data_IF_697527748380
#
_entry.id   IF_697527748380
#
_cell.length_a   1.000
_cell.length_b   1.000
_cell.length_c   1.000
_cell.angle_alpha   90.00
_cell.angle_beta   90.00
_cell.angle_gamma   90.00
#
_symmetry.space_group_name_H-M   'P 1'
#
loop_
_entity.id
_entity.type
_entity.pdbx_description
1 polymer ?
#
# COMPACT_ATOMS: atom_id res chain seq x y z
N UNK A 1 -8.72 5.57 18.04
CA UNK A 1 -7.44 4.85 18.23
C UNK A 1 -6.65 5.11 16.88
N UNK A 2 -5.67 5.75 16.93
CA UNK A 2 -5.45 5.66 15.77
C UNK A 2 -3.88 4.60 15.31
N UNK A 3 -4.55 3.13 14.98
CA UNK A 3 -4.19 2.39 14.42
C UNK A 3 -3.62 1.43 13.40
N UNK A 4 -2.86 0.46 12.66
CA UNK A 4 -2.46 0.92 11.59
C UNK A 4 -2.76 -0.77 11.60
N UNK A 5 -3.26 -1.31 10.14
CA UNK A 5 -3.87 -0.63 8.90
C UNK A 5 -5.17 0.26 9.53
N UNK A 6 -5.04 1.10 8.71
CA UNK A 6 -6.35 2.32 8.99
C UNK A 6 -7.79 2.16 8.78
N UNK A 7 -7.75 1.64 8.03
CA UNK A 7 -9.22 0.95 7.81
C UNK A 7 -9.52 -0.04 8.89
N UNK A 8 -11.20 -0.10 8.71
CA UNK A 8 -11.24 -1.07 9.66
C UNK A 8 -10.97 -2.98 9.56
N UNK A 9 -11.22 -3.59 10.61
CA UNK A 9 -11.00 -4.80 10.78
C UNK A 9 -11.94 -5.79 9.35
N UNK A 10 -10.86 -6.91 8.46
CA UNK A 10 -11.56 -7.72 7.56
C UNK A 10 -11.26 -7.05 5.82
N UNK A 11 -10.95 -5.24 5.77
CA UNK A 11 -11.30 -4.73 5.21
C UNK A 11 -9.68 -4.70 4.72
N UNK A 12 -9.42 -5.02 3.11
CA UNK A 12 -8.20 -4.59 2.01
C UNK A 12 -8.66 -3.78 1.01
N UNK A 13 -8.08 -2.48 1.13
CA UNK A 13 -8.58 -1.40 0.34
C UNK A 13 -6.54 -1.06 0.10
N UNK A 14 -5.74 -2.23 -0.11
CA UNK A 14 -4.38 -1.32 -0.89
C UNK A 14 -4.25 -0.15 -1.86
N UNK A 15 -3.20 0.73 -2.50
CA UNK A 15 -2.78 1.44 -3.17
C UNK A 15 -3.52 2.83 -3.26
N UNK A 16 -3.73 3.16 -1.92
CA UNK A 16 -4.79 4.43 -1.37
C UNK A 16 -4.04 5.34 -2.17
N UNK A 17 -4.47 6.65 -2.54
CA UNK A 17 -4.67 7.39 -3.08
C UNK A 17 -5.12 8.63 -2.53
N UNK A 18 -5.09 8.73 -1.62
CA UNK A 18 -6.16 10.02 -0.46
C UNK A 18 -6.10 11.52 -0.93
N UNK A 19 -7.56 11.91 -1.00
CA UNK A 19 -7.46 13.64 -1.67
C UNK A 19 -8.35 13.89 -1.06
N UNK A 20 -7.83 15.09 -0.56
CA UNK A 20 -8.89 15.99 0.19
C UNK A 20 -9.86 16.70 -0.68
N UNK A 21 -11.48 16.42 -0.45
CA UNK A 21 -12.35 17.03 -1.53
C UNK A 21 -13.40 17.88 -0.68
N UNK A 22 -13.73 18.86 -0.63
CA UNK A 22 -14.59 19.28 -0.02
C UNK A 22 -15.05 19.19 1.13
N UNK A 23 -13.55 19.36 1.59
CA UNK A 23 -13.05 19.24 3.42
C UNK A 23 -13.18 18.71 4.20
N UNK A 24 -13.22 17.01 3.56
CA UNK A 24 -13.04 15.60 4.08
C UNK A 24 -11.94 14.96 3.03
N UNK A 25 -11.34 14.31 3.51
CA UNK A 25 -10.17 13.43 2.98
C UNK A 25 -11.09 12.39 2.27
N UNK A 26 -11.37 11.67 1.26
CA UNK A 26 -11.51 10.30 0.52
C UNK A 26 -10.43 9.78 0.10
N UNK A 27 -10.23 8.16 0.01
CA UNK A 27 -9.20 7.21 -0.50
C UNK A 27 -10.28 6.52 -1.70
N UNK A 28 -9.03 6.59 -2.83
CA UNK A 28 -9.56 5.87 -3.46
C UNK A 28 -8.49 4.44 -3.91
N UNK A 29 -8.32 3.50 -3.94
CA UNK A 29 -7.56 2.01 -4.24
C UNK A 29 -8.20 0.99 -4.61
N UNK A 30 -7.35 -0.06 -4.95
CA UNK A 30 -7.64 -0.98 -5.34
C UNK A 30 -8.53 -1.96 -4.06
N UNK A 31 -9.40 -3.27 -4.15
CA UNK A 31 -9.83 -3.53 -3.51
C UNK A 31 -9.98 -5.21 -3.75
N UNK A 32 -8.61 -5.83 -2.64
CA UNK A 32 -8.72 -7.00 -3.08
C UNK A 32 -9.72 -8.04 -2.28
N UNK A 33 -9.53 -9.06 -2.55
CA UNK A 33 -10.72 -10.07 -1.66
C UNK A 33 -9.32 -10.92 -0.78
N UNK A 34 -10.00 -10.93 0.28
CA UNK A 34 -9.16 -12.00 1.13
C UNK A 34 -9.72 -13.63 0.95
N UNK A 35 -8.07 -13.84 0.94
CA UNK A 35 -8.07 -15.15 0.37
C UNK A 35 -8.31 -15.66 -0.73
N UNK A 36 -8.55 -14.54 -2.50
CA UNK A 36 -8.58 -14.45 -3.02
C UNK A 36 -7.31 -14.63 -4.07
N UNK A 37 -7.21 -15.11 -5.21
CA UNK A 37 -6.25 -15.81 -5.89
C UNK A 37 -5.52 -15.08 -7.16
N UNK A 38 -5.39 -13.63 -7.08
CA UNK A 38 -5.18 -12.50 -7.54
C UNK A 38 -5.43 -11.43 -7.27
N UNK A 39 -4.94 -10.33 -7.56
CA UNK A 39 -4.88 -8.78 -7.33
C UNK A 39 -6.33 -8.05 -7.47
N UNK A 40 -7.33 -7.41 -6.98
CA UNK A 40 -8.03 -6.50 -7.34
C UNK A 40 -9.20 -7.04 -7.49
N UNK A 41 -9.85 -8.26 -6.43
CA UNK A 41 -10.50 -9.06 -7.14
C UNK A 41 -12.36 -8.17 -6.78
N UNK A 42 -12.10 -6.94 -6.16
CA UNK A 42 -13.80 -6.80 -5.71
C UNK A 42 -13.51 -5.50 -6.12
N UNK A 43 -15.00 -4.91 -6.53
CA UNK A 43 -15.41 -3.78 -6.80
C UNK A 43 -15.23 -2.29 -5.94
N UNK A 44 -14.50 -1.27 -6.83
CA UNK A 44 -14.05 -0.13 -6.04
C UNK A 44 -14.83 0.50 -4.82
N UNK A 45 -14.22 0.33 -3.53
CA UNK A 45 -15.08 1.02 -2.66
C UNK A 45 -14.61 2.34 -2.33
N UNK A 46 -15.40 3.86 -1.99
CA UNK A 46 -14.51 4.77 -1.41
C UNK A 46 -14.66 4.78 0.51
N UNK A 47 -13.97 5.30 0.92
CA UNK A 47 -13.44 5.58 2.48
C UNK A 47 -13.78 7.06 2.34
N UNK A 48 -13.65 7.61 3.41
CA UNK A 48 -13.64 9.04 4.16
C UNK A 48 -13.33 9.47 5.64
N UNK A 49 -12.72 10.24 5.68
CA UNK A 49 -12.23 10.63 7.12
C UNK A 49 -11.94 12.10 7.36
N UNK A 50 -12.22 13.11 8.58
CA UNK A 50 -12.13 14.08 8.92
C UNK A 50 -10.42 14.01 8.40
N UNK A 51 -10.23 15.35 7.86
CA UNK A 51 -8.74 15.65 7.71
C UNK A 51 -8.37 15.63 9.38
N UNK A 52 -8.58 15.92 10.30
CA UNK A 52 -8.31 16.49 11.76
C UNK A 52 -8.43 14.28 12.28
N UNK A 53 -8.57 13.83 11.65
CA UNK A 53 -9.23 12.22 12.55
C UNK A 53 -8.96 11.40 11.53
N UNK A 54 -7.60 10.74 11.07
CA UNK A 54 -7.53 10.35 10.05
C UNK A 54 -7.78 8.66 10.67
N UNK A 55 -8.00 8.44 12.04
CA UNK A 55 -8.40 6.97 12.62
C UNK A 55 -9.44 6.97 12.51
N UNK A 56 -10.17 7.79 12.10
CA UNK A 56 -11.73 7.37 12.03
C UNK A 56 -12.43 7.16 10.69
N UNK A 57 -12.62 6.17 9.73
CA UNK A 57 -12.82 6.11 8.34
C UNK A 57 -13.99 5.97 8.04
N UNK A 58 -14.99 6.33 6.96
CA UNK A 58 -16.42 5.89 6.49
C UNK A 58 -16.80 5.05 5.96
N UNK A 59 -17.06 3.88 5.55
CA UNK A 59 -17.32 3.37 4.51
C UNK A 59 -18.37 3.97 2.95
N UNK A 60 -18.13 4.63 2.27
CA UNK A 60 -19.00 5.69 1.22
C UNK A 60 -19.75 4.25 0.31
N UNK A 61 -19.27 3.11 0.34
CA UNK A 61 -19.47 2.14 -0.06
C UNK A 61 -18.91 1.78 -1.65
N UNK A 62 -19.51 1.11 -2.38
CA UNK A 62 -19.13 0.86 -3.96
C UNK A 62 -19.25 1.85 -4.58
N UNK A 63 -18.37 2.54 -5.44
CA UNK A 63 -18.58 3.70 -6.20
C UNK A 63 -18.37 3.38 -7.68
N UNK A 64 -18.05 2.28 -7.96
CA UNK A 64 -17.59 1.83 -9.02
C UNK A 64 -17.89 0.32 -9.09
N UNK A 65 -18.90 -0.32 -9.94
CA UNK A 65 -18.05 -2.14 -10.51
C UNK A 65 -17.59 -1.91 -11.53
N UNK A 66 -16.77 -3.34 -11.84
CA UNK A 66 -15.71 -3.73 -12.94
C UNK A 66 -16.97 -4.09 -13.96
N UNK A 67 -17.87 -4.77 -14.03
CA UNK A 67 -18.71 -5.15 -15.10
C UNK A 67 -19.49 -3.32 -15.60
N UNK A 68 -19.08 -2.49 -15.62
CA UNK A 68 -19.25 -1.06 -16.02
C UNK A 68 -18.65 -0.89 -17.16
N UNK A 69 -17.36 -1.08 -16.80
CA UNK A 69 -16.25 -1.24 -17.83
C UNK A 69 -16.42 -2.09 -18.82
N UNK A 70 -16.05 -1.38 -20.36
CA UNK A 70 -16.24 -2.76 -21.28
C UNK A 70 -15.00 -3.80 -21.50
N UNK A 71 -14.01 -3.62 -20.66
CA UNK A 71 -13.36 -4.74 -20.45
C UNK A 71 -13.41 -5.45 -18.81
N UNK A 72 -14.52 -5.25 -18.28
CA UNK A 72 -14.39 -5.32 -17.24
C UNK A 72 -14.82 -6.99 -16.81
N UNK A 73 -15.41 -7.29 -17.66
CA UNK A 73 -16.27 -8.72 -17.77
C UNK A 73 -15.13 -10.22 -17.60
N UNK A 74 -13.76 -9.68 -18.10
CA UNK A 74 -12.65 -10.64 -17.64
C UNK A 74 -11.87 -9.76 -16.94
N UNK A 75 -11.63 -8.81 -16.84
CA UNK A 75 -10.52 -7.92 -15.85
C UNK A 75 -10.71 -7.61 -14.75
N UNK A 76 -9.88 -7.35 -13.53
CA UNK A 76 -10.12 -6.72 -12.27
C UNK A 76 -9.58 -5.24 -12.61
N UNK A 77 -10.12 -4.44 -11.73
CA UNK A 77 -9.77 -2.75 -11.47
C UNK A 77 -8.46 -2.75 -10.15
N UNK A 78 -7.82 -2.39 -11.13
CA UNK A 78 -6.48 -1.89 -10.31
C UNK A 78 -5.97 -0.45 -10.48
N UNK A 79 -5.04 -0.17 -9.16
CA UNK A 79 -4.77 1.20 -8.79
C UNK A 79 -5.25 2.02 -9.63
N UNK A 80 -6.64 3.07 -8.75
CA UNK A 80 -7.26 3.91 -9.17
C UNK A 80 -6.40 5.24 -8.85
N UNK A 81 -7.06 6.31 -9.31
CA UNK A 81 -6.70 7.88 -8.92
C UNK A 81 -7.75 8.96 -9.27
N UNK A 82 -8.20 9.77 -8.42
CA UNK A 82 -9.16 10.61 -8.29
C UNK A 82 -8.70 12.09 -8.75
N UNK A 83 -9.67 13.20 -9.73
CA UNK A 83 -9.63 14.50 -9.60
C UNK A 83 -10.90 14.79 -9.61
N UNK A 84 -10.59 16.46 -9.12
CA UNK A 84 -11.55 16.86 -9.72
C UNK A 84 -11.40 17.62 -10.91
N UNK A 85 -12.49 17.58 -11.60
CA UNK A 85 -12.33 18.28 -13.31
C UNK A 85 -12.41 19.72 -13.44
N UNK A 86 -11.73 20.14 -14.49
CA UNK A 86 -12.19 21.89 -14.49
C UNK A 86 -13.79 22.10 -14.40
N UNK A 87 -14.54 21.00 -14.90
CA UNK A 87 -16.39 21.16 -14.65
C UNK A 87 -16.95 21.36 -13.52
N UNK A 88 -15.83 20.37 -12.72
CA UNK A 88 -16.43 20.77 -11.22
C UNK A 88 -16.81 19.15 -11.01
N UNK A 89 -16.69 18.35 -12.00
CA UNK A 89 -16.85 17.04 -11.67
C UNK A 89 -15.86 16.05 -11.06
N UNK A 90 -16.12 14.90 -10.83
CA UNK A 90 -14.55 13.91 -10.01
C UNK A 90 -15.24 12.52 -11.41
N UNK A 91 -13.46 12.87 -11.79
CA UNK A 91 -12.65 11.57 -12.65
C UNK A 91 -12.15 10.61 -12.15
N UNK A 92 -12.28 9.55 -11.75
CA UNK A 92 -11.56 7.90 -11.57
C UNK A 92 -10.74 7.76 -12.79
N UNK A 93 -9.61 7.60 -13.03
CA UNK A 93 -8.55 6.78 -13.47
C UNK A 93 -8.32 5.77 -13.11
N UNK A 94 -8.50 4.67 -13.71
CA UNK A 94 -7.49 2.85 -13.54
C UNK A 94 -7.18 2.59 -14.68
N UNK A 95 -6.75 1.32 -14.74
CA UNK A 95 -6.29 0.25 -15.48
C UNK A 95 -7.55 -1.01 -14.77
N UNK A 96 -7.62 -1.50 -15.65
CA UNK A 96 -7.86 -2.88 -16.01
C UNK A 96 -6.91 -3.91 -16.12
N UNK A 97 -7.35 -5.47 -15.32
CA UNK A 97 -5.76 -6.29 -15.49
C UNK A 97 -5.93 -6.45 -16.72
N UNK A 98 -5.00 -7.27 -17.59
CA UNK A 98 -4.28 -8.02 -19.31
C UNK A 98 -4.37 -6.68 -19.78
N UNK A 99 -4.56 -5.08 -20.03
CA UNK A 99 -4.99 -3.87 -20.38
C UNK A 99 -3.65 -3.13 -20.49
N UNK A 100 -3.48 -2.22 -21.58
CA UNK A 100 -2.26 -1.56 -21.38
C UNK A 100 -2.83 0.24 -21.61
N UNK A 101 -4.39 0.18 -21.08
CA UNK A 101 -5.34 1.38 -21.51
C UNK A 101 -5.27 1.89 -19.69
N UNK A 102 -5.83 3.36 -20.30
CA UNK A 102 -6.65 3.97 -18.63
C UNK A 102 -7.64 4.35 -19.33
N UNK A 103 -8.60 3.84 -18.65
CA UNK A 103 -10.25 4.39 -18.51
C UNK A 103 -10.37 5.55 -17.47
N UNK A 104 -11.45 5.77 -17.63
CA UNK A 104 -11.96 7.38 -16.88
C UNK A 104 -13.51 6.65 -16.59
N UNK A 105 -13.87 7.03 -15.71
CA UNK A 105 -14.76 7.00 -14.90
C UNK A 105 -15.54 8.33 -14.42
N UNK A 106 -16.60 8.65 -14.44
CA UNK A 106 -17.05 10.06 -13.63
C UNK A 106 -17.79 10.29 -12.96
N UNK A 107 -18.16 11.00 -11.94
CA UNK A 107 -19.26 11.58 -11.08
C UNK A 107 -19.60 13.17 -10.98
N UNK A 108 -20.57 13.20 -10.36
CA UNK A 108 -21.06 14.69 -9.73
C UNK A 108 -20.14 14.93 -8.36
N UNK A 109 -20.25 14.06 -7.36
CA UNK A 109 -19.71 13.87 -6.35
C UNK A 109 -18.51 12.81 -6.29
N UNK A 110 -17.55 13.53 -4.99
CA UNK A 110 -16.32 12.62 -4.89
C UNK A 110 -16.36 10.82 -4.22
N UNK A 111 -17.31 10.98 -3.83
CA UNK A 111 -17.87 9.45 -3.06
C UNK A 111 -19.14 9.35 -3.97
N UNK A 112 -19.84 9.14 -5.12
CA UNK A 112 -21.19 8.74 -5.77
C UNK A 112 -20.54 7.53 -6.79
N UNK A 113 -21.99 7.32 -7.48
CA UNK A 113 -21.55 5.81 -8.61
C UNK A 113 -20.95 6.80 -9.40
N UNK A 114 -19.76 6.59 -10.05
CA UNK A 114 -19.12 6.71 -10.79
C UNK A 114 -19.53 5.83 -12.33
N UNK A 115 -19.74 6.62 -13.24
CA UNK A 115 -19.82 6.28 -14.59
C UNK A 115 -18.87 5.79 -15.92
N UNK A 116 -19.16 4.93 -16.74
CA UNK A 116 -17.79 4.99 -17.54
C UNK A 116 -17.93 5.78 -18.77
N UNK A 117 -16.59 6.68 -18.56
CA UNK A 117 -16.98 7.81 -19.67
C UNK A 117 -16.09 7.71 -20.36
N UNK A 118 -15.09 6.52 -20.92
CA UNK A 118 -14.24 6.71 -21.89
C UNK A 118 -12.99 5.99 -21.33
N UNK A 119 -11.90 6.13 -22.58
CA UNK A 119 -10.46 5.76 -22.50
C UNK A 119 -9.85 6.84 -22.93
N UNK A 120 -8.57 7.10 -22.14
CA UNK A 120 -7.96 8.04 -22.71
C UNK A 120 -7.10 7.74 -24.01
N UNK A 121 -7.54 8.68 -25.44
CA UNK A 121 -7.19 8.51 -26.76
C UNK A 121 -6.12 9.56 -26.44
N UNK A 122 -5.32 8.63 -28.07
CA UNK A 122 -3.87 9.84 -28.76
C UNK A 122 -4.59 11.18 -29.32
N UNK A 123 -3.87 11.58 -29.91
CA UNK A 123 -4.41 13.46 -30.34
C UNK A 123 -5.04 12.85 -31.94
N UNK A 124 -4.49 11.74 -32.38
CA UNK A 124 -5.03 11.31 -33.79
C UNK A 124 -6.65 10.03 -33.40
N UNK A 125 -7.33 10.77 -32.15
CA UNK A 125 -8.42 9.68 -31.74
C UNK A 125 -8.42 8.28 -31.62
N UNK A 126 -6.95 7.39 -31.78
CA UNK A 126 -6.99 6.31 -31.04
C UNK A 126 -7.02 6.09 -30.04
N UNK A 127 -7.46 5.00 -28.93
CA UNK A 127 -7.51 4.35 -27.75
C UNK A 127 -5.65 4.23 -27.58
N UNK A 128 -5.00 5.35 -26.50
CA UNK A 128 -3.77 5.65 -26.07
C UNK A 128 -3.54 4.19 -25.28
N UNK A 129 -2.30 3.39 -25.60
CA UNK A 129 -2.23 2.09 -25.30
C UNK A 129 -2.30 1.16 -26.42
N UNK A 130 -3.06 1.10 -27.04
CA UNK A 130 -3.37 -0.01 -27.90
C UNK A 130 -2.32 0.48 -29.31
N UNK A 131 -1.99 1.44 -29.97
CA UNK A 131 -1.04 1.53 -30.59
C UNK A 131 0.17 0.34 -30.66
N UNK A 132 1.06 0.63 -31.46
CA UNK A 132 2.39 -0.40 -31.75
C UNK A 132 3.41 -0.08 -30.86
N UNK A 133 3.44 1.38 -31.16
CA UNK A 133 4.60 2.46 -30.22
C UNK A 133 4.42 2.94 -28.68
N UNK A 134 2.33 2.60 -28.95
CA UNK A 134 2.16 3.25 -27.45
C UNK A 134 3.13 2.49 -26.45
N UNK A 135 3.32 3.50 -25.03
CA UNK A 135 4.42 2.98 -24.05
C UNK A 135 3.14 1.99 -23.54
N UNK A 136 3.57 1.23 -22.50
CA UNK A 136 2.93 -0.10 -21.50
C UNK A 136 2.38 1.14 -20.62
N UNK A 137 0.94 1.48 -19.98
CA UNK A 137 0.29 2.58 -19.06
C UNK A 137 0.00 1.08 -18.06
N UNK A 138 0.00 1.62 -17.11
CA UNK A 138 -0.57 0.91 -15.60
C UNK A 138 -0.49 1.90 -14.58
N UNK A 139 -1.37 1.71 -13.39
CA UNK A 139 -1.36 2.49 -12.42
C UNK A 139 -1.28 4.18 -12.66
N UNK A 140 -2.39 4.49 -13.25
CA UNK A 140 -2.56 6.36 -13.56
C UNK A 140 -2.30 6.93 -12.44
N UNK A 141 -1.54 8.13 -12.41
CA UNK A 141 -2.36 9.48 -11.63
C UNK A 141 -2.22 10.51 -12.24
N UNK A 142 -3.19 11.36 -11.27
CA UNK A 142 -4.04 12.34 -12.18
C UNK A 142 -3.47 14.31 -11.37
N UNK A 143 -3.06 14.76 -12.26
CA UNK A 143 -3.40 16.17 -11.46
C UNK A 143 -4.15 17.03 -12.26
N UNK A 144 -4.88 18.01 -11.65
CA UNK A 144 -5.63 19.04 -12.65
C UNK A 144 -5.31 20.24 -11.64
N UNK A 145 -4.77 21.58 -13.01
CA UNK A 145 -4.42 22.70 -12.48
C UNK A 145 -4.95 23.86 -13.55
N UNK A 146 -6.28 24.73 -12.83
CA UNK A 146 -7.16 25.13 -13.47
C UNK A 146 -8.02 24.30 -15.24
N UNK A 147 -6.94 24.63 -15.72
CA UNK A 147 -7.56 23.69 -17.40
C UNK A 147 -6.74 23.09 -17.64
N UNK A 148 -5.48 22.90 -17.38
CA UNK A 148 -4.48 22.06 -17.52
C UNK A 148 -4.35 20.23 -16.48
N UNK A 149 -4.51 19.18 -17.36
CA UNK A 149 -4.84 18.70 -16.97
C UNK A 149 -3.41 17.58 -17.28
N UNK A 150 -2.74 16.62 -16.43
CA UNK A 150 -1.72 15.77 -16.70
C UNK A 150 -2.21 14.46 -16.25
N UNK A 151 -2.03 13.38 -17.00
CA UNK A 151 -1.81 12.28 -16.44
C UNK A 151 -0.93 11.50 -16.50
N UNK A 152 -0.43 10.75 -15.64
CA UNK A 152 0.99 9.69 -15.17
C UNK A 152 0.55 8.36 -15.21
N UNK A 153 1.43 7.22 -15.79
CA UNK A 153 1.50 6.14 -15.96
C UNK A 153 2.58 5.22 -16.25
N UNK A 154 2.56 4.08 -15.97
CA UNK A 154 3.63 3.07 -16.58
C UNK A 154 3.77 2.22 -15.44
N UNK A 155 4.16 1.33 -16.11
CA UNK A 155 5.14 -0.02 -15.07
C UNK A 155 6.46 -0.35 -16.04
N UNK A 156 7.52 -0.32 -15.54
CA UNK A 156 8.96 -1.01 -16.08
C UNK A 156 9.41 -2.27 -15.48
N UNK A 157 10.09 -3.12 -15.99
CA UNK A 157 10.89 -4.50 -15.30
C UNK A 157 11.45 -3.79 -14.41
N UNK A 158 11.42 -4.64 -13.24
CA UNK A 158 12.51 -4.35 -11.93
C UNK A 158 14.05 -5.19 -12.49
N UNK A 159 13.60 -6.48 -13.22
CA UNK A 159 14.69 -7.19 -13.77
C UNK A 159 14.39 -7.90 -15.30
N UNK A 160 15.95 -8.20 -15.78
CA UNK A 160 15.67 -8.80 -16.68
C UNK A 160 15.24 -10.07 -16.44
N UNK A 161 14.41 -10.64 -17.40
CA UNK A 161 13.49 -12.16 -16.98
C UNK A 161 14.26 -13.17 -18.36
N UNK A 162 14.84 -13.85 -18.01
CA UNK A 162 15.31 -15.63 -18.80
C UNK A 162 13.83 -15.98 -19.51
N UNK A 163 14.28 -16.69 -20.73
CA UNK A 163 12.68 -17.30 -21.70
C UNK A 163 12.35 -18.32 -20.68
N UNK A 164 12.80 -19.05 -19.78
CA UNK A 164 12.46 -19.76 -19.18
C UNK A 164 11.41 -19.69 -18.32
N UNK A 165 11.68 -18.35 -17.69
CA UNK A 165 10.80 -17.63 -16.79
C UNK A 165 9.77 -16.65 -17.23
N UNK A 166 10.34 -16.10 -18.77
CA UNK A 166 9.10 -15.41 -19.72
C UNK A 166 8.17 -16.54 -19.82
N UNK A 167 8.27 -17.74 -20.06
CA UNK A 167 7.50 -19.17 -20.82
C UNK A 167 6.40 -19.09 -19.64
N UNK A 168 7.26 -19.61 -18.56
CA UNK A 168 6.64 -19.37 -17.31
C UNK A 168 5.09 -18.53 -16.94
N UNK A 169 5.57 -17.08 -16.96
CA UNK A 169 4.73 -15.94 -16.25
C UNK A 169 4.11 -16.07 -17.74
N UNK A 170 3.83 -16.60 -18.67
CA UNK A 170 3.27 -16.63 -19.85
C UNK A 170 2.18 -17.33 -19.66
N UNK A 171 2.46 -18.72 -18.83
CA UNK A 171 1.18 -19.51 -18.52
C UNK A 171 0.64 -19.36 -17.28
N UNK A 172 1.04 -18.46 -16.46
CA UNK A 172 0.41 -17.99 -15.21
C UNK A 172 -0.30 -17.32 -15.20
N UNK A 173 0.51 -16.01 -15.72
CA UNK A 173 -0.22 -14.23 -15.70
C UNK A 173 -0.36 -14.07 -17.09
N UNK A 174 -0.26 -14.60 -17.68
CA UNK A 174 -0.17 -13.99 -19.49
C UNK A 174 -1.51 -14.14 -20.52
N UNK A 175 -2.27 -13.93 -20.52
CA UNK A 175 -3.56 -14.10 -21.76
C UNK A 175 -2.79 -13.28 -22.84
N UNK A 176 -2.16 -12.36 -22.50
CA UNK A 176 -1.89 -11.21 -23.22
C UNK A 176 0.02 -10.98 -24.08
N UNK A 177 0.74 -11.79 -24.66
CA UNK A 177 2.11 -11.68 -25.15
C UNK A 177 2.99 -10.59 -25.21
N UNK A 178 1.66 -9.71 -25.97
CA UNK A 178 2.14 -8.56 -26.74
C UNK A 178 2.03 -7.29 -25.66
N UNK A 179 1.13 -7.56 -24.60
CA UNK A 179 0.92 -6.45 -23.63
C UNK A 179 2.62 -6.80 -22.32
N UNK A 180 2.83 -8.13 -22.13
CA UNK A 180 3.70 -8.25 -21.54
C UNK A 180 5.01 -7.98 -22.63
N UNK A 181 5.27 -7.93 -23.72
CA UNK A 181 6.91 -8.01 -24.34
C UNK A 181 6.70 -6.41 -24.34
N UNK A 182 5.69 -5.72 -24.34
CA UNK A 182 5.78 -4.12 -23.87
C UNK A 182 6.30 -3.19 -23.10
N UNK A 183 5.45 -4.05 -22.05
CA UNK A 183 5.86 -3.68 -20.22
C UNK A 183 7.75 -4.12 -20.48
N UNK A 184 8.04 -5.32 -20.84
CA UNK A 184 8.93 -5.88 -20.54
C UNK A 184 10.29 -4.69 -21.44
N UNK A 185 9.62 -3.98 -22.72
CA UNK A 185 10.29 -2.52 -23.40
C UNK A 185 10.19 -1.55 -23.01
N UNK A 186 9.46 -1.18 -21.24
CA UNK A 186 9.79 -0.09 -21.08
C UNK A 186 10.57 0.46 -20.36
N UNK A 187 10.94 1.95 -20.37
CA UNK A 187 12.24 2.05 -19.76
C UNK A 187 12.21 3.34 -18.97
N UNK A 188 10.86 4.12 -18.94
CA UNK A 188 10.39 5.08 -18.26
C UNK A 188 8.86 5.43 -18.04
N UNK A 189 8.64 6.13 -16.88
CA UNK A 189 7.60 6.38 -16.73
C UNK A 189 6.87 7.47 -17.43
N UNK A 190 5.43 7.69 -17.87
CA UNK A 190 5.11 8.58 -18.59
C UNK A 190 4.67 9.15 -17.98
N UNK A 191 4.43 10.88 -19.09
CA UNK A 191 3.64 11.40 -18.82
C UNK A 191 2.90 12.08 -19.89
N UNK A 192 1.60 12.84 -20.14
CA UNK A 192 0.42 12.92 -20.93
C UNK A 192 -0.20 14.25 -20.55
N UNK A 193 -0.17 14.94 -21.31
CA UNK A 193 -1.36 16.41 -21.47
C UNK A 193 -2.70 15.94 -21.79
N UNK A 194 -3.61 15.88 -21.35
CA UNK A 194 -5.03 15.98 -21.60
C UNK A 194 -5.56 17.23 -21.32
N UNK A 195 -6.89 17.49 -22.72
CA UNK A 195 -7.71 18.19 -23.09
C UNK A 195 -8.94 18.63 -21.72
N UNK A 196 -9.24 19.68 -21.47
CA UNK A 196 -10.30 19.57 -19.98
C UNK A 196 -11.60 18.93 -20.26
N UNK A 197 -11.66 17.92 -21.56
CA UNK A 197 -12.91 16.56 -21.74
C UNK A 197 -12.13 15.64 -20.78
N UNK A 198 -10.99 15.57 -20.02
CA UNK A 198 -10.33 14.53 -19.22
C UNK A 198 -10.11 13.59 -20.13
N UNK A 199 -9.94 13.02 -21.04
CA UNK A 199 -9.97 12.16 -21.91
C UNK A 199 -9.02 12.00 -23.26
N UNK A 200 -9.12 13.25 -23.97
CA UNK A 200 -8.14 13.42 -25.18
C UNK A 200 -6.29 13.98 -24.96
N UNK A 201 -5.78 13.20 -25.54
CA UNK A 201 -4.61 13.77 -25.21
C UNK A 201 -4.37 14.90 -25.94
N UNK A 202 -3.40 16.02 -25.81
CA UNK A 202 -2.69 17.22 -26.40
C UNK A 202 -1.49 16.88 -26.50
N UNK A 203 -0.71 16.88 -27.84
CA UNK A 203 0.59 16.09 -27.84
C UNK A 203 0.53 14.78 -27.59
N UNK A 204 1.99 14.38 -27.29
CA UNK A 204 2.63 13.17 -27.48
C UNK A 204 2.76 12.84 -26.04
N UNK A 205 2.95 11.10 -25.61
CA UNK A 205 3.66 11.28 -24.01
C UNK A 205 5.02 11.16 -24.10
N UNK A 206 5.22 11.99 -23.17
CA UNK A 206 7.09 12.37 -22.93
C UNK A 206 7.11 11.21 -21.73
N UNK A 207 8.55 10.90 -21.80
CA UNK A 207 9.10 10.10 -20.45
C UNK A 207 9.46 10.70 -19.51
N UNK A 208 9.32 10.16 -18.20
CA UNK A 208 9.30 10.95 -17.18
C UNK A 208 10.82 10.70 -16.05
N UNK A 209 10.19 9.48 -15.42
CA UNK A 209 10.81 8.99 -14.38
C UNK A 209 12.05 7.50 -15.13
N UNK A 210 13.14 7.31 -14.97
CA UNK A 210 13.45 6.33 -15.57
C UNK A 210 13.39 5.27 -14.78
N UNK A 211 13.15 3.90 -15.59
CA UNK A 211 12.91 3.08 -15.02
C UNK A 211 14.32 1.74 -14.92
N UNK A 212 14.59 0.48 -14.40
CA UNK A 212 15.82 0.01 -14.65
C UNK A 212 16.44 -0.53 -15.67
N UNK A 213 16.10 -0.16 -16.90
CA UNK A 213 16.97 -0.20 -17.95
C UNK A 213 16.92 0.98 -18.85
N UNK A 214 16.63 2.26 -18.47
CA UNK A 214 17.22 3.51 -19.44
C UNK A 214 18.92 3.12 -18.98
N UNK A 215 19.04 4.04 -20.50
CA UNK A 215 20.61 4.04 -20.98
C UNK A 215 21.25 4.98 -19.48
N UNK A 216 20.81 5.82 -18.92
CA UNK A 216 21.08 6.51 -18.01
C UNK A 216 20.07 7.22 -17.06
N UNK A 217 19.97 6.62 -16.07
CA UNK A 217 18.74 6.83 -14.66
C UNK A 217 19.56 8.05 -14.04
N UNK A 218 20.77 8.45 -13.89
CA UNK A 218 20.70 9.91 -13.91
C UNK A 218 20.87 9.42 -12.19
N UNK A 219 20.06 10.38 -10.83
CA UNK A 219 19.78 10.79 -10.20
C UNK A 219 18.88 9.64 -8.95
N UNK A 220 18.04 8.92 -9.86
CA UNK A 220 17.56 7.80 -9.70
C UNK A 220 18.15 6.28 -9.45
N UNK A 221 19.42 6.03 -9.89
CA UNK A 221 20.16 4.84 -9.66
C UNK A 221 20.20 4.44 -8.52
N UNK A 222 19.67 2.81 -8.61
CA UNK A 222 19.35 2.21 -7.28
C UNK A 222 17.64 2.34 -7.35
N UNK A 223 17.15 3.24 -7.35
CA UNK A 223 15.57 3.47 -7.00
C UNK A 223 14.57 4.18 -8.13
N UNK A 224 15.12 3.45 -9.52
CA UNK A 224 14.59 3.56 -10.58
C UNK A 224 13.13 3.30 -10.66
N UNK A 225 12.42 4.06 -11.57
CA UNK A 225 10.65 3.23 -11.67
C UNK A 225 11.05 2.16 -11.34
N UNK A 226 9.55 1.54 -11.29
CA UNK A 226 8.81 -0.24 -11.66
C UNK A 226 7.37 0.71 -11.57
N UNK A 227 6.43 1.45 -10.57
CA UNK A 227 5.15 1.43 -11.02
C UNK A 227 4.79 2.15 -10.09
N UNK A 228 3.47 2.09 -9.78
CA UNK A 228 2.19 3.31 -8.66
C UNK A 228 2.88 4.72 -8.97
N UNK A 229 2.99 4.61 -10.42
CA UNK A 229 2.49 6.50 -9.98
C UNK A 229 1.31 7.43 -8.97
N UNK A 230 1.51 8.21 -8.73
CA UNK A 230 1.28 9.20 -7.80
C UNK A 230 1.99 10.59 -7.79
N UNK A 231 1.13 11.26 -7.97
CA UNK A 231 1.43 12.43 -7.80
C UNK A 231 0.88 14.15 -6.91
N UNK A 232 1.80 14.88 -6.44
CA UNK A 232 1.06 15.84 -5.39
C UNK A 232 2.02 17.13 -5.35
N UNK A 233 1.08 18.77 -5.46
CA UNK A 233 1.46 19.69 -5.24
C UNK A 233 1.49 20.07 -3.82
N UNK A 234 2.94 20.69 -3.48
CA UNK A 234 2.70 21.30 -2.39
C UNK A 234 3.47 22.40 -2.37
N UNK A 235 2.63 23.63 -2.04
CA UNK A 235 3.54 25.09 -2.88
C UNK A 235 3.70 24.62 -4.37
N UNK A 236 5.30 25.36 -4.97
CA UNK A 236 5.64 25.72 -5.68
C UNK A 236 6.14 24.17 -6.50
N UNK A 237 6.17 23.06 -5.60
CA UNK A 237 6.46 21.68 -6.35
C UNK A 237 5.50 20.34 -6.08
N UNK A 238 6.38 20.15 -7.39
CA UNK A 238 5.56 18.90 -7.41
C UNK A 238 6.21 17.82 -7.49
N UNK A 239 5.68 16.84 -6.77
CA UNK A 239 6.25 15.35 -5.79
C UNK A 239 5.45 14.35 -6.57
N UNK A 240 6.19 13.74 -7.50
CA UNK A 240 6.04 12.58 -7.98
C UNK A 240 5.98 10.91 -6.77
N UNK A 241 5.32 10.38 -6.72
CA UNK A 241 5.51 9.43 -5.71
C UNK A 241 5.58 8.00 -6.29
N UNK A 242 6.17 7.10 -6.20
CA UNK A 242 6.09 5.66 -7.14
C UNK A 242 6.89 4.73 -6.40
N UNK A 243 6.48 3.04 -6.57
CA UNK A 243 7.16 1.75 -6.44
C UNK A 243 8.60 2.06 -7.51
N UNK A 244 9.36 1.71 -6.31
CA UNK A 244 10.85 1.74 -7.04
C UNK A 244 11.25 0.10 -7.62
N UNK A 245 12.59 -0.55 -8.08
CA UNK A 245 12.67 -1.38 -8.70
C UNK A 245 13.10 -2.52 -7.33
N UNK A 246 12.73 -2.20 -6.63
CA UNK A 246 12.89 -3.24 -5.08
C UNK A 246 11.48 -3.26 -4.75
N UNK A 247 10.98 -2.84 -5.18
CA UNK A 247 9.28 -2.96 -5.20
C UNK A 247 8.71 -3.13 -4.03
N UNK A 248 9.51 -2.55 -2.90
CA UNK A 248 9.07 -2.73 -1.75
C UNK A 248 9.06 -1.36 -1.37
N UNK A 249 9.68 -0.63 -1.72
CA UNK A 249 10.02 0.39 -1.58
C UNK A 249 8.97 2.00 -2.08
N UNK A 250 8.36 2.78 -1.51
CA UNK A 250 7.97 3.80 -1.88
C UNK A 250 8.73 4.87 -2.13
N UNK A 251 8.98 5.65 -3.18
CA UNK A 251 9.97 6.53 -3.65
C UNK A 251 9.25 7.75 -3.72
N UNK A 252 9.82 9.25 -3.77
CA UNK A 252 9.45 10.45 -4.41
C UNK A 252 10.78 11.46 -5.18
N UNK A 253 10.32 11.66 -6.08
CA UNK A 253 10.61 13.00 -6.60
C UNK A 253 10.34 13.96 -6.74
N UNK A 254 11.35 15.34 -7.25
CA UNK A 254 10.41 16.65 -7.26
C UNK A 254 11.11 17.15 -8.31
N UNK A 255 9.73 18.29 -8.64
CA UNK A 255 10.15 19.54 -10.15
C UNK A 255 9.30 20.60 -9.73
N UNK A 256 9.70 21.76 -9.78
CA UNK A 256 9.28 22.74 -10.13
C UNK A 256 8.14 22.49 -11.59
N UNK A 257 8.32 21.67 -12.23
CA UNK A 257 7.45 21.72 -13.67
C UNK A 257 6.77 20.37 -13.34
N UNK A 258 5.33 20.47 -13.96
CA UNK A 258 4.51 18.93 -13.64
C UNK A 258 5.01 17.71 -14.77
N UNK A 259 5.34 18.21 -15.76
CA UNK A 259 5.92 17.18 -16.99
C UNK A 259 7.54 17.14 -17.03
N UNK A 260 8.29 17.11 -16.38
CA UNK A 260 9.81 17.35 -16.55
C UNK A 260 10.67 17.49 -15.33
N UNK A 261 12.00 17.36 -15.71
CA UNK A 261 13.09 17.85 -14.57
C UNK A 261 12.77 17.23 -12.93
N UNK A 262 11.95 16.07 -13.23
CA UNK A 262 12.09 15.65 -11.68
C UNK A 262 13.93 14.85 -11.49
N UNK A 263 13.70 15.28 -9.74
CA UNK A 263 15.24 14.96 -9.50
C UNK A 263 15.00 13.83 -8.45
N UNK A 264 15.45 12.56 -7.80
CA UNK A 264 15.10 12.02 -6.93
C UNK A 264 15.22 12.46 -5.86
N UNK A 265 14.09 12.43 -4.91
CA UNK A 265 14.16 12.75 -3.37
C UNK A 265 14.50 12.15 -2.51
N UNK A 266 14.14 10.96 -2.56
CA UNK A 266 14.61 10.12 -1.76
C UNK A 266 13.34 8.94 -1.05
N UNK A 267 13.43 7.80 0.04
CA UNK A 267 13.00 7.12 0.22
C UNK A 267 11.80 7.80 0.94
N UNK A 268 10.26 7.17 0.98
CA UNK A 268 9.62 7.55 2.01
C UNK A 268 8.86 6.51 3.30
N UNK A 269 8.85 5.50 2.34
CA UNK A 269 8.13 4.31 3.02
C UNK A 269 9.12 3.21 2.52
N UNK A 270 9.27 2.10 3.13
CA UNK A 270 8.92 0.43 2.77
C UNK A 270 8.71 -0.25 3.57
N UNK A 271 7.71 -0.55 2.90
CA UNK A 271 6.43 -1.99 3.96
C UNK A 271 7.36 -3.20 4.25
N UNK A 272 8.92 -3.51 3.87
CA UNK A 272 9.52 -4.25 4.42
C UNK A 272 10.18 -3.66 6.10
N UNK A 273 10.24 -2.51 6.07
CA UNK A 273 11.13 -1.61 7.23
C UNK A 273 12.12 -1.49 6.87
N UNK A 274 13.04 -1.40 8.10
CA UNK A 274 14.50 -1.13 7.90
C UNK A 274 15.33 -2.04 7.42
N UNK A 275 16.34 -2.23 6.34
CA UNK A 275 17.53 -3.11 5.96
C UNK A 275 18.12 -3.20 6.98
N UNK A 276 18.78 -4.12 7.73
CA UNK A 276 19.76 -4.21 8.67
C UNK A 276 21.02 -4.81 7.99
N UNK A 277 21.96 -4.10 7.32
CA UNK A 277 22.98 -4.48 7.08
C UNK A 277 23.82 -5.42 7.45
N UNK A 278 23.98 -5.78 8.84
CA UNK A 278 24.80 -6.80 9.51
C UNK A 278 24.24 -7.88 9.34
N UNK A 279 22.65 -8.17 9.66
CA UNK A 279 22.21 -10.04 9.05
C UNK A 279 21.77 -9.91 7.73
N UNK A 280 21.53 -8.41 6.68
CA UNK A 280 21.64 -8.54 5.47
C UNK A 280 19.85 -9.13 5.19
N UNK A 281 19.36 -8.17 5.67
CA UNK A 281 17.51 -8.20 5.75
C UNK A 281 16.88 -7.31 6.15
N UNK A 282 15.96 -7.47 5.67
CA UNK A 282 14.82 -6.16 6.00
C UNK A 282 14.27 -7.01 7.32
N UNK A 283 13.53 -5.78 8.42
CA UNK A 283 12.49 -6.10 9.59
C UNK A 283 11.92 -6.85 9.67
N UNK A 284 10.80 -6.44 8.30
CA UNK A 284 9.46 -7.45 7.63
C UNK A 284 9.70 -8.32 7.06
N UNK A 285 8.51 -8.74 6.46
CA UNK A 285 8.30 -9.40 5.14
C UNK A 285 7.57 -8.13 4.02
N UNK A 286 8.19 -8.30 2.88
CA UNK A 286 8.19 -7.14 2.21
C UNK A 286 7.56 -7.80 0.61
N UNK A 287 6.26 -7.14 -0.05
CA UNK A 287 5.89 -7.11 -1.15
C UNK A 287 6.24 -5.54 -2.21
N UNK A 288 4.86 -5.89 -3.09
CA UNK A 288 5.02 -4.68 -3.97
C UNK A 288 4.03 -3.37 -2.82
N UNK A 289 4.24 -2.39 -3.06
CA UNK A 289 4.05 -1.32 -2.23
C UNK A 289 3.34 -0.08 -3.31
N UNK A 290 2.46 0.28 -2.93
CA UNK A 290 1.69 1.63 -3.75
C UNK A 290 1.34 2.53 -2.29
N UNK A 291 0.89 3.82 -2.89
CA UNK A 291 0.65 5.18 -2.28
C UNK A 291 0.60 6.29 -2.30
N UNK A 292 0.42 7.34 -1.72
CA UNK A 292 0.86 8.55 -2.00
C UNK A 292 1.04 9.23 -0.61
N UNK A 293 0.90 10.45 -0.90
CA UNK A 293 1.39 11.75 0.51
C UNK A 293 -0.11 12.84 0.05
N UNK A 294 -0.60 12.79 1.24
CA UNK A 294 -1.84 13.56 2.11
C UNK A 294 -1.08 14.94 2.84
N UNK A 295 -1.67 16.07 2.30
CA UNK A 295 -1.29 17.32 3.59
C UNK A 295 -2.40 17.75 4.08
N UNK A 296 -2.33 17.60 5.47
CA UNK A 296 -3.68 17.88 5.94
C UNK A 296 -3.27 18.69 7.17
N UNK A 297 -4.00 20.14 7.65
CA UNK A 297 -3.41 20.99 8.38
C UNK A 297 -2.18 21.53 8.33
N UNK A 298 -0.98 21.29 8.77
CA UNK A 298 0.58 20.91 8.71
C UNK A 298 1.01 20.19 8.87
N UNK A 299 0.41 18.75 8.63
CA UNK A 299 1.03 17.40 8.86
C UNK A 299 1.00 16.84 7.58
N UNK A 300 1.85 16.03 7.33
CA UNK A 300 2.11 15.04 6.29
C UNK A 300 2.14 13.66 6.53
N UNK A 301 1.48 12.90 5.48
CA UNK A 301 1.18 11.66 6.29
C UNK A 301 1.66 10.85 4.65
N UNK A 302 2.26 10.13 4.74
CA UNK A 302 2.08 8.95 3.31
C UNK A 302 1.50 7.58 3.90
N UNK A 303 0.60 7.71 2.66
CA UNK A 303 -0.13 5.94 2.47
C UNK A 303 0.38 5.19 2.28
N UNK A 304 0.50 4.07 1.88
CA UNK A 304 1.10 2.68 1.41
C UNK A 304 0.45 1.26 1.98
N UNK A 305 0.77 0.68 2.09
CA UNK A 305 -0.08 -1.05 2.29
C UNK A 305 0.84 -1.84 2.36
N UNK A 306 0.87 -2.65 2.77
CA UNK A 306 1.30 -4.53 3.69
C UNK A 306 0.68 -5.74 2.95
N UNK A 307 1.03 -6.61 2.90
CA UNK A 307 0.35 -7.94 2.62
C UNK A 307 0.36 -8.60 4.01
N UNK A 308 -1.18 -9.57 4.12
CA UNK A 308 -1.42 -10.60 4.60
C UNK A 308 -1.51 -11.62 4.48
N UNK A 309 -1.89 -12.73 5.34
CA UNK A 309 -2.39 -14.33 4.64
C UNK A 309 -1.97 -14.60 3.74
N UNK A 310 0.07 -14.55 4.00
CA UNK A 310 0.86 -15.35 3.52
C UNK A 310 0.56 -15.00 1.68
N UNK A 311 -0.08 -13.99 0.98
CA UNK A 311 -0.53 -13.35 0.08
C UNK A 311 -0.08 -11.88 0.02
N UNK A 312 0.30 -11.91 -1.61
CA UNK A 312 0.10 -11.02 -2.46
C UNK A 312 -1.04 -10.53 -2.66
N UNK A 313 -2.53 -10.92 -2.28
CA UNK A 313 -3.74 -10.66 -2.98
C UNK A 313 -4.67 -10.29 -1.67
N UNK A 314 -3.69 -10.04 -0.53
CA UNK A 314 -4.96 -9.64 0.58
C UNK A 314 -4.11 -8.78 1.83
N UNK A 315 -4.02 -7.06 0.81
CA UNK A 315 -3.22 -5.82 0.95
C UNK A 315 -4.12 -5.21 2.27
N UNK A 316 -3.15 -4.91 2.73
CA UNK A 316 -4.13 -3.33 3.36
C UNK A 316 -3.29 -2.45 3.68
N UNK A 317 -4.32 -1.52 3.78
CA UNK A 317 -3.64 0.21 3.66
C UNK A 317 -3.12 0.61 5.55
N UNK A 318 -1.77 1.26 4.94
CA UNK A 318 -1.31 1.75 6.48
C UNK A 318 -1.17 2.72 6.45
N UNK A 319 -0.77 3.86 7.22
CA UNK A 319 -0.70 5.05 7.26
C UNK A 319 0.49 5.45 8.37
N UNK A 320 1.42 6.72 7.44
CA UNK A 320 2.54 6.83 8.59
C UNK A 320 2.42 8.50 8.36
N UNK A 321 3.07 9.19 9.94
CA UNK A 321 3.52 10.61 9.82
C UNK A 321 4.25 10.92 9.61
N UNK A 322 4.96 11.60 8.43
CA UNK A 322 6.41 11.81 8.06
C UNK A 322 6.58 13.65 8.06
N UNK A 323 7.71 13.78 8.26
CA UNK A 323 8.30 15.13 8.13
C UNK A 323 8.95 15.73 6.85
N UNK A 324 8.63 16.67 6.75
CA UNK A 324 9.09 17.37 5.35
C UNK A 324 10.26 18.59 5.91
N UNK A 325 11.50 18.67 6.25
CA UNK A 325 12.80 19.68 6.56
C UNK A 325 13.26 19.62 4.73
N UNK A 326 13.15 21.38 5.25
CA UNK A 326 13.76 22.38 4.24
C UNK A 326 13.58 21.61 2.44
N UNK A 327 12.21 21.16 2.43
CA UNK A 327 11.30 20.98 0.72
C UNK A 327 11.86 19.11 1.14
N UNK A 328 12.08 18.41 1.44
CA UNK A 328 12.83 17.41 1.61
C UNK A 328 11.89 16.44 2.43
N UNK A 329 10.92 15.15 2.26
CA UNK A 329 10.74 14.55 3.62
C UNK A 329 11.70 13.09 3.88
N UNK A 330 11.48 12.72 5.00
CA UNK A 330 11.97 12.06 5.57
C UNK A 330 10.93 11.27 5.68
N UNK A 331 11.87 9.72 5.17
CA UNK A 331 11.53 8.38 5.93
C UNK A 331 11.06 8.48 6.58
N UNK A 332 9.55 7.38 6.38
CA UNK A 332 8.87 7.12 7.59
C UNK A 332 9.21 5.29 8.52
N UNK A 333 9.23 5.61 9.67
CA UNK A 333 9.63 4.00 10.00
C UNK A 333 8.49 3.11 10.28
N UNK A 334 8.17 1.84 10.35
CA UNK A 334 6.70 1.20 10.28
C UNK A 334 6.29 1.63 12.03
N UNK A 335 5.42 1.57 11.92
CA UNK A 335 4.80 1.98 13.67
C UNK A 335 3.25 1.34 13.78
N UNK A 336 3.04 0.61 14.75
CA UNK A 336 1.06 0.11 14.72
C UNK A 336 0.32 1.18 14.64
N UNK A 337 0.31 2.27 14.87
CA UNK A 337 -0.39 3.66 15.43
C UNK A 337 -0.22 4.90 14.73
N UNK A 338 -0.20 4.88 13.50
CA UNK A 338 0.45 6.11 12.31
C UNK A 338 1.52 6.77 12.41
N UNK A 339 1.97 6.78 13.48
CA UNK A 339 3.61 7.19 13.65
C UNK A 339 2.70 8.29 14.68
N UNK A 340 1.65 8.47 15.35
CA UNK A 340 1.39 8.66 16.49
C UNK A 340 1.54 7.81 17.94
N UNK A 341 1.48 8.49 19.20
CA UNK A 341 1.92 7.84 20.22
C UNK A 341 0.73 7.57 21.18
N UNK A 342 0.49 5.93 21.41
CA UNK A 342 -0.38 5.41 22.10
C UNK A 342 -0.60 4.93 23.50
N UNK A 343 -1.08 4.94 24.32
CA UNK A 343 -0.80 4.61 25.75
C UNK A 343 -1.92 3.58 25.86
N UNK A 344 -2.15 3.19 27.15
CA UNK A 344 -3.34 2.61 27.62
C UNK A 344 -4.41 2.18 26.83
N UNK A 345 -4.51 1.35 26.85
CA UNK A 345 -5.71 0.17 25.86
C UNK A 345 -5.77 -0.99 25.12
N UNK A 346 -6.57 -1.21 24.43
CA UNK A 346 -6.66 -2.39 23.99
C UNK A 346 -6.28 -2.52 22.57
N UNK A 347 -5.30 -3.30 21.91
CA UNK A 347 -4.82 -3.38 20.31
C UNK A 347 -4.93 -4.48 19.96
N UNK A 348 -5.57 -4.55 18.93
CA UNK A 348 -6.12 -6.17 17.70
C UNK A 348 -4.04 -6.32 17.73
N UNK A 349 -4.17 -7.75 17.53
CA UNK A 349 -2.94 -8.12 17.55
C UNK A 349 -1.82 -7.93 15.98
N UNK A 350 -3.28 -7.72 14.85
CA UNK A 350 -2.79 -7.33 13.53
C UNK A 350 -2.13 -6.02 13.53
N UNK A 351 -2.10 -4.72 14.51
CA UNK A 351 -1.41 -3.32 14.37
C UNK A 351 -0.34 -3.96 14.70
N UNK A 352 0.65 -5.03 14.65
CA UNK A 352 2.10 -5.50 14.87
C UNK A 352 2.48 -4.84 13.63
N UNK A 353 3.86 -3.92 13.49
CA UNK A 353 4.20 -3.60 12.38
C UNK A 353 4.98 -4.42 11.79
N UNK A 354 5.57 -5.32 12.38
CA UNK A 354 7.07 -6.35 12.45
C UNK A 354 6.36 -7.52 12.85
N UNK A 355 6.70 -8.86 11.87
CA UNK A 355 6.12 -10.19 12.11
C UNK A 355 7.03 -10.67 11.36
N UNK A 356 8.39 -11.84 11.74
CA UNK A 356 9.59 -12.41 11.74
C UNK A 356 9.36 -13.92 12.16
N UNK A 357 10.40 -14.37 11.72
CA UNK A 357 10.42 -16.21 12.05
C UNK A 357 11.56 -16.16 12.14
N UNK A 358 12.87 -16.61 13.13
CA UNK A 358 13.89 -16.42 13.80
C UNK A 358 15.10 -15.86 13.40
N UNK A 359 14.31 -14.70 13.39
CA UNK A 359 14.80 -13.33 12.78
C UNK A 359 15.03 -13.22 11.41
N UNK A 360 14.37 -13.62 10.48
CA UNK A 360 14.56 -13.78 9.36
C UNK A 360 13.14 -12.72 9.14
N UNK A 361 13.20 -11.80 7.84
CA UNK A 361 12.20 -10.72 7.63
C UNK A 361 11.00 -11.43 7.10
N UNK A 362 10.89 -12.54 6.93
CA UNK A 362 9.93 -13.57 6.10
C UNK A 362 10.19 -13.04 4.61
N UNK A 363 9.21 -13.45 3.66
CA UNK A 363 9.36 -13.48 2.22
C UNK A 363 9.27 -12.79 1.54
N UNK A 364 8.95 -12.48 0.06
CA UNK A 364 8.04 -11.28 -0.95
C UNK A 364 6.75 -12.33 -0.82
N UNK A 365 5.88 -11.78 -0.14
CA UNK A 365 4.60 -12.67 -0.62
C UNK A 365 4.12 -13.10 -2.23
N UNK A 366 4.44 -12.92 -2.97
CA UNK A 366 4.65 -13.48 -4.57
C UNK A 366 5.19 -14.85 -4.63
N UNK A 367 6.11 -15.16 -4.10
CA UNK A 367 6.86 -17.04 -3.73
C UNK A 367 6.76 -17.47 -2.06
N UNK A 368 6.98 -18.72 -2.53
CA UNK A 368 6.79 -20.06 -1.63
C UNK A 368 8.65 -19.47 -1.12
N UNK A 369 8.99 -18.89 -0.27
CA UNK A 369 10.05 -18.84 0.14
C UNK A 369 10.26 -19.91 1.47
N UNK A 370 11.40 -20.44 1.25
CA UNK A 370 11.84 -21.60 2.06
C UNK A 370 11.31 -21.73 3.32
N UNK A 371 10.29 -22.70 4.10
CA UNK A 371 10.17 -22.04 5.77
C UNK A 371 8.62 -21.38 5.94
N UNK A 372 8.37 -20.99 4.74
CA UNK A 372 7.19 -20.18 4.89
C UNK A 372 6.27 -20.41 5.91
N UNK A 373 6.08 -22.13 5.86
CA UNK A 373 5.17 -22.90 6.36
C UNK A 373 5.25 -22.13 8.21
N UNK A 374 6.41 -21.60 8.47
CA UNK A 374 6.92 -21.66 10.34
C UNK A 374 6.28 -20.11 10.48
N UNK A 375 6.36 -19.39 8.91
CA UNK A 375 6.46 -17.82 9.83
C UNK A 375 5.19 -17.50 10.21
N UNK A 376 4.71 -16.40 11.03
CA UNK A 376 3.70 -16.25 11.56
C UNK A 376 3.19 -14.89 10.60
N UNK A 377 1.74 -15.12 10.64
CA UNK A 377 1.07 -14.03 9.55
C UNK A 377 -0.15 -14.09 10.05
N UNK A 378 -0.88 -12.46 9.18
CA UNK A 378 -2.29 -11.81 10.29
C UNK A 378 -3.08 -12.52 9.23
N UNK A 379 -4.09 -13.34 9.68
CA UNK A 379 -5.28 -13.64 9.00
C UNK A 379 -6.46 -13.60 9.67
N UNK A 380 -7.66 -14.37 9.11
CA UNK A 380 -8.67 -14.27 10.03
C UNK A 380 -9.49 -15.74 9.48
N UNK A 381 -10.41 -16.12 10.59
CA UNK A 381 -11.62 -17.84 10.23
C UNK A 381 -12.27 -16.93 8.76
N UNK A 382 -12.89 -15.88 9.08
CA UNK A 382 -14.15 -15.33 8.51
C UNK A 382 -13.55 -15.56 7.15
N UNK A 383 -15.21 -15.06 6.48
CA UNK A 383 -14.83 -15.13 4.76
C UNK A 383 -14.64 -13.66 4.74
N UNK A 384 -14.59 -13.06 3.15
CA UNK A 384 -13.88 -11.62 3.13
C UNK A 384 -15.25 -10.64 3.55
N UNK A 385 -14.82 -9.53 4.24
CA UNK A 385 -15.57 -8.87 5.02
C UNK A 385 -16.00 -8.72 5.87
N UNK A 386 -15.50 -9.73 6.80
CA UNK A 386 -16.08 -10.40 8.15
C UNK A 386 -14.66 -9.94 9.05
N UNK A 387 -15.08 -9.02 10.18
CA UNK A 387 -13.88 -8.51 11.20
C UNK A 387 -13.38 -10.12 12.08
N UNK A 388 -12.41 -10.00 12.53
CA UNK A 388 -11.86 -10.90 13.45
C UNK A 388 -10.28 -11.04 12.78
N UNK A 389 -9.83 -10.21 12.62
CA UNK A 389 -8.47 -10.62 12.18
C UNK A 389 -7.34 -11.02 13.61
N UNK A 390 -6.12 -12.01 13.57
CA UNK A 390 -5.00 -12.37 14.45
C UNK A 390 -4.00 -12.56 13.78
N UNK A 391 -2.99 -12.42 14.53
CA UNK A 391 -1.95 -13.09 14.32
C UNK A 391 -2.12 -14.62 14.06
N UNK A 392 -1.85 -15.27 12.97
CA UNK A 392 -1.72 -16.80 13.15
C UNK A 392 -0.09 -17.64 13.27
N UNK A 393 -0.08 -19.00 13.71
CA UNK A 393 1.10 -19.59 13.60
C UNK A 393 2.42 -18.88 14.48
N UNK A 394 1.90 -18.69 15.79
CA UNK A 394 3.04 -17.74 16.51
C UNK A 394 3.90 -19.34 17.09
N UNK A 395 4.71 -19.55 16.58
CA UNK A 395 5.68 -20.66 17.07
C UNK A 395 7.09 -20.23 17.25
N UNK A 396 7.56 -21.52 18.59
CA UNK A 396 8.64 -20.83 18.79
C UNK A 396 9.73 -20.17 17.04
N UNK A 397 10.65 -19.35 17.84
CA UNK A 397 11.18 -18.67 16.57
C UNK A 397 10.56 -17.07 16.09
N UNK A 398 9.38 -17.08 15.98
CA UNK A 398 8.31 -16.37 15.60
C UNK A 398 8.42 -15.22 16.79
N UNK A 399 8.70 -13.84 15.97
CA UNK A 399 8.56 -12.69 16.67
C UNK A 399 7.96 -11.36 16.29
N UNK A 400 6.71 -10.69 17.18
CA UNK A 400 6.34 -9.57 16.69
C UNK A 400 6.68 -8.34 16.93
N UNK A 401 6.25 -6.87 16.46
CA UNK A 401 7.05 -6.53 17.37
C UNK A 401 5.76 -5.06 16.99
N UNK A 402 5.35 -3.93 18.02
CA UNK A 402 4.54 -3.13 18.05
C UNK A 402 5.12 -1.93 18.20
N UNK A 403 5.00 -0.77 17.70
CA UNK A 403 6.04 0.64 17.85
C UNK A 403 4.75 1.34 17.86
N UNK A 404 5.49 2.20 18.55
CA UNK A 404 4.78 3.99 18.82
C UNK A 404 4.06 4.19 20.02
N UNK A 405 4.37 3.38 21.43
CA UNK A 405 3.57 3.54 22.52
C UNK A 405 4.55 3.84 23.10
N UNK A 406 3.38 4.65 24.31
CA UNK A 406 3.84 5.37 25.74
C UNK A 406 3.46 4.43 26.51
N UNK A 407 4.75 3.61 26.95
CA UNK A 407 4.72 2.77 28.22
C UNK A 407 4.96 2.75 29.64
N UNK A 408 5.09 4.21 29.46
CA UNK A 408 5.01 4.74 31.12
C UNK A 408 3.99 4.70 31.63
N UNK A 409 4.48 4.23 33.00
CA UNK A 409 3.01 3.82 33.69
C UNK A 409 2.23 2.60 33.91
N UNK A 410 2.69 1.67 32.27
CA UNK A 410 1.90 0.42 32.70
C UNK A 410 2.71 -0.74 32.99
N UNK A 411 1.88 -1.46 33.55
CA UNK A 411 2.60 -2.17 34.77
C UNK A 411 2.11 -3.75 34.58
N UNK A 412 1.78 -3.98 33.07
CA UNK A 412 0.66 -5.14 32.64
C UNK A 412 0.57 -5.19 31.36
N UNK A 413 0.91 -6.44 30.29
CA UNK A 413 0.30 -6.37 29.12
C UNK A 413 -0.62 -7.84 29.09
N UNK A 414 -1.76 -7.85 29.09
CA UNK A 414 -2.43 -8.74 29.10
C UNK A 414 -2.28 -8.95 27.14
N UNK A 415 -2.17 -10.30 26.85
CA UNK A 415 -2.09 -10.89 25.51
C UNK A 415 -3.49 -12.12 25.50
N UNK A 416 -4.63 -11.94 24.80
CA UNK A 416 -5.59 -12.66 24.23
C UNK A 416 -5.01 -13.55 23.22
N UNK A 417 -4.49 -15.10 23.66
CA UNK A 417 -4.44 -16.09 22.75
C UNK A 417 -5.23 -17.39 22.73
N UNK A 418 -5.04 -17.91 21.76
CA UNK A 418 -5.62 -19.30 21.54
C UNK A 418 -4.25 -20.16 21.23
N UNK A 419 -4.63 -21.95 21.52
CA UNK A 419 -3.80 -22.55 20.99
C UNK A 419 -3.01 -23.82 21.62
N UNK A 420 -1.88 -23.96 21.86
CA UNK A 420 -1.15 -24.62 22.63
C UNK A 420 0.02 -24.51 22.35
N UNK A 421 0.85 -23.45 23.68
CA UNK A 421 2.11 -22.96 23.55
C UNK A 421 2.40 -22.11 24.48
N UNK A 422 3.52 -21.25 24.58
CA UNK A 422 4.18 -20.73 25.02
C UNK A 422 4.68 -19.23 24.81
N UNK A 423 4.71 -17.95 24.70
CA UNK A 423 4.76 -16.80 24.86
C UNK A 423 5.63 -15.66 25.08
N UNK A 424 6.66 -15.50 25.48
CA UNK A 424 7.10 -14.46 26.11
C UNK A 424 7.15 -12.82 25.65
N UNK A 425 6.49 -12.32 26.72
CA UNK A 425 6.05 -10.52 26.45
C UNK A 425 7.10 -9.95 27.31
N UNK A 426 7.91 -9.08 26.72
CA UNK A 426 8.93 -8.58 27.71
C UNK A 426 9.80 -9.54 28.54
N UNK A 427 9.91 -9.22 29.82
CA UNK A 427 10.11 -10.67 30.79
C UNK A 427 9.47 -11.72 31.16
N UNK A 428 7.91 -11.61 31.28
CA UNK A 428 7.37 -12.22 31.40
C UNK A 428 6.79 -13.43 30.49
N UNK A 429 5.73 -14.62 30.31
CA UNK A 429 5.02 -15.48 29.43
C UNK A 429 3.87 -15.34 30.13
N UNK A 430 3.43 -15.55 29.03
CA UNK A 430 1.59 -16.10 28.63
C UNK A 430 1.79 -17.75 28.06
N UNK A 431 1.27 -17.99 29.23
CA UNK A 431 0.89 -19.80 28.33
C UNK A 431 -0.35 -19.89 28.29
N UNK A 432 -0.82 -21.02 27.37
CA UNK A 432 -2.15 -21.22 26.97
C UNK A 432 -2.06 -22.95 26.25
N UNK A 433 -3.33 -23.36 26.72
CA UNK A 433 -3.87 -24.80 26.27
C UNK A 433 -4.99 -25.08 25.77
N UNK A 434 -5.73 -24.43 25.28
CA UNK A 434 -6.75 -23.89 25.21
C UNK A 434 -7.26 -23.60 23.51
N UNK A 435 -8.19 -24.48 23.12
CA UNK A 435 -8.47 -24.12 21.65
C UNK A 435 -9.55 -22.84 21.11
N UNK A 436 -10.13 -22.30 22.70
CA UNK A 436 -10.99 -20.68 22.78
C UNK A 436 -10.11 -19.58 23.17
N UNK A 437 -10.23 -18.53 22.64
CA UNK A 437 -9.58 -17.08 22.69
C UNK A 437 -8.96 -17.25 24.48
N UNK A 438 -8.28 -16.78 25.10
CA UNK A 438 -7.95 -16.64 26.38
C UNK A 438 -7.23 -15.36 26.85
N UNK A 439 -7.59 -14.90 27.29
CA UNK A 439 -6.52 -13.60 28.42
C UNK A 439 -5.87 -13.75 29.60
N UNK A 440 -4.32 -13.40 29.20
CA UNK A 440 -3.27 -14.43 29.95
C UNK A 440 -2.78 -12.54 30.29
N UNK A 441 -2.86 -12.16 31.63
CA UNK A 441 -2.21 -11.43 32.13
C UNK A 441 -1.08 -11.42 32.35
N UNK A 442 0.22 -10.25 31.91
CA UNK A 442 1.85 -10.44 32.32
C UNK A 442 1.91 -9.28 32.98
N UNK A 443 3.03 -9.66 33.64
CA UNK A 443 3.24 -8.68 34.86
C UNK A 443 4.78 -8.08 33.31
N UNK A 444 4.55 -6.44 33.24
CA UNK A 444 5.42 -5.96 32.30
C UNK A 444 6.23 -4.28 33.03
N UNK A 445 7.55 -4.44 33.28
CA UNK A 445 8.65 -3.62 33.35
C UNK A 445 8.79 -2.77 32.61
N UNK A 446 8.84 -1.68 32.35
CA UNK A 446 9.17 -0.73 31.56
C UNK A 446 10.75 -1.05 31.03
N UNK A 447 10.64 -0.73 29.52
CA UNK A 447 11.92 -1.30 29.25
C UNK A 447 12.25 0.52 28.10
N UNK A 448 13.36 0.79 27.60
CA UNK A 448 14.10 2.03 27.22
C UNK A 448 13.57 1.83 25.97
N UNK A 449 12.68 1.23 24.95
CA UNK A 449 12.68 1.29 23.55
C UNK A 449 11.05 1.49 23.32
N UNK A 450 10.25 1.78 23.86
CA UNK A 450 8.73 2.18 24.18
C UNK A 450 8.12 1.25 22.66
N UNK A 451 8.65 -0.02 22.80
CA UNK A 451 8.49 -1.23 21.82
C UNK A 451 7.55 -2.27 22.66
N UNK A 452 6.28 -2.77 21.85
CA UNK A 452 6.17 -4.51 22.51
C UNK A 452 6.57 -5.30 21.81
N UNK A 453 7.02 -6.31 22.53
CA UNK A 453 7.97 -7.53 21.70
C UNK A 453 7.67 -8.44 22.48
N UNK A 454 6.38 -9.27 21.44
CA UNK A 454 6.01 -10.90 21.65
C UNK A 454 7.07 -11.33 21.07
N UNK A 455 7.43 -12.86 21.65
CA UNK A 455 8.10 -13.93 20.89
C UNK A 455 7.52 -15.28 21.12
N UNK A 456 7.52 -15.94 20.35
CA UNK A 456 7.27 -17.38 20.71
C UNK A 456 8.18 -18.38 21.25
N UNK A 457 8.13 -19.17 22.27
CA UNK A 457 8.92 -20.02 22.91
C UNK A 457 8.61 -20.74 23.21
N UNK A 458 7.52 -21.81 22.73
CA UNK A 458 7.21 -23.49 23.04
C UNK A 458 5.63 -23.53 22.44
N UNK A 459 5.50 -24.52 21.55
CA UNK A 459 4.23 -24.64 21.14
C UNK A 459 4.15 -23.84 19.93
N UNK A 460 2.62 -23.86 19.11
CA UNK A 460 1.98 -22.62 18.67
C UNK A 460 0.01 -22.13 19.04
N UNK A 461 0.72 -20.67 19.29
CA UNK A 461 -0.76 -20.43 19.35
C UNK A 461 -1.21 -19.25 18.30
N UNK A 462 -1.87 -18.40 18.30
CA UNK A 462 -2.66 -17.63 17.56
C UNK A 462 -2.88 -16.36 18.41
N UNK A 463 -2.68 -15.01 18.06
CA UNK A 463 -2.73 -14.24 18.74
C UNK A 463 -4.33 -12.82 18.65
N UNK A 464 -5.15 -12.59 19.39
CA UNK A 464 -5.96 -11.95 18.83
C UNK A 464 -5.72 -10.44 19.33
N UNK A 465 -5.55 -10.23 20.48
CA UNK A 465 -5.40 -8.79 21.14
C UNK A 465 -3.92 -8.62 22.37
N UNK A 466 -3.62 -7.41 22.17
CA UNK A 466 -2.79 -6.96 23.70
C UNK A 466 -3.60 -5.79 24.35
N UNK A 467 -3.34 -6.41 25.51
CA UNK A 467 -4.30 -5.02 26.46
C UNK A 467 -3.40 -4.13 27.12
N UNK A 468 -2.88 -2.77 27.41
CA UNK A 468 -1.81 -2.23 27.87
C UNK A 468 -2.41 -1.71 29.12
N UNK A 469 -2.30 -2.24 30.36
CA UNK A 469 -2.52 -1.72 31.58
C UNK A 469 -1.92 -0.79 32.31
N UNK A 470 -2.30 0.69 32.98
CA UNK A 470 -1.76 1.38 34.24
C UNK A 470 -1.93 0.06 35.36
N UNK A 471 -0.55 0.34 36.36
CA UNK A 471 -0.71 -0.16 37.83
C UNK A 471 -2.17 1.00 38.22
N UNK A 472 -2.84 -0.12 38.80
CA UNK A 472 -3.59 0.70 40.22
C UNK A 472 -2.93 1.10 40.93
N UNK A 473 -3.40 2.66 41.25
CA UNK A 473 -2.63 3.48 42.76
C UNK A 473 -3.40 1.93 43.86
N UNK A 474 -2.44 1.75 44.20
CA UNK A 474 -2.55 1.35 45.49
C UNK A 474 -3.27 2.02 46.93
#
# INVERSE_FOLDING_TARGET
>A
MKINPYLPDGVYVPDGEPHLFEGRVYLYGSHDRFGGETFCMNDYVCYSADPSDLGSWRCEGVIYRREQDPRGKEGYLYAPDCAKGPDGRYYLYYSVSDSSVISVAVCASPAGKFEYLGDVTAEDGHVFGTGEEDPYLFDPAVLVEGTDVYLYSGSCPYRRFKETQIAYLRNHYGKNLRLFSRQMKSTHSVVMRLRSDMLSMRGTAKPLVPGAFAENPGTFSGHEFFEASSIRKFGDTYYFIYSSKLCHELCWAASSRPDEGFVYGGLLVSNAGRYDEERGRYETYCGNNHGSILETGRQYYVFYHRQTNRSSFSRQGCIEKIRMESGRFLPASLSSTQGETEGAGEYPAYSACILQYDGNAGFSASRAAEGRENHPYITQDGPDGVPGQYIANFRQGAKAVWRSFDLSGIREIAVTIRGSGVVRVGSGYAETDSGGWREVPVPFYENEENEIVITGEYGNVDILKIALREGGTA
#
